data_IF_742606068102
#
_entry.id   IF_742606068102
#
_cell.length_a   1.000
_cell.length_b   1.000
_cell.length_c   1.000
_cell.angle_alpha   90.00
_cell.angle_beta   90.00
_cell.angle_gamma   90.00
#
_symmetry.space_group_name_H-M   'P 1'
#
loop_
_entity.id
_entity.type
_entity.pdbx_description
1 polymer ?
#
# COMPACT_ATOMS: atom_id res chain seq x y z
N UNK A 1 5.71 -12.42 -8.99
CA UNK A 1 5.21 -10.75 -8.41
C UNK A 1 6.20 -9.83 -7.53
N UNK A 2 6.34 -8.57 -7.91
CA UNK A 2 6.98 -7.70 -6.94
C UNK A 2 6.31 -7.33 -6.25
N UNK A 3 7.22 -7.16 -4.90
CA UNK A 3 6.51 -6.07 -3.95
C UNK A 3 7.44 -4.88 -3.72
N UNK A 4 6.68 -3.82 -3.59
CA UNK A 4 7.66 -2.58 -3.41
C UNK A 4 7.78 -2.08 -2.42
N UNK A 5 8.35 -1.79 -1.01
CA UNK A 5 8.05 -1.73 0.09
C UNK A 5 9.39 -0.05 -0.57
N UNK A 6 8.14 1.09 0.65
CA UNK A 6 8.87 2.62 0.62
C UNK A 6 8.57 3.24 2.49
N UNK A 7 9.52 2.84 2.79
CA UNK A 7 9.70 3.45 4.27
C UNK A 7 9.41 5.00 4.47
N UNK A 8 8.92 5.52 5.13
CA UNK A 8 8.73 7.18 5.57
C UNK A 8 9.29 7.35 6.86
N UNK A 9 8.96 8.52 7.58
CA UNK A 9 9.30 8.41 8.67
C UNK A 9 10.54 8.04 10.05
N UNK A 10 11.30 7.23 8.95
CA UNK A 10 12.25 6.41 9.40
C UNK A 10 13.54 7.34 10.32
N UNK A 11 13.95 6.45 11.35
CA UNK A 11 14.98 6.77 11.91
C UNK A 11 16.28 6.34 11.63
N UNK A 12 17.01 7.24 11.58
CA UNK A 12 18.77 6.38 11.14
C UNK A 12 18.99 4.97 11.32
N UNK A 13 18.88 4.50 12.49
CA UNK A 13 18.88 3.31 13.20
C UNK A 13 17.84 2.12 12.93
N UNK A 14 16.49 2.85 12.36
CA UNK A 14 15.40 1.89 11.81
C UNK A 14 15.02 1.72 13.14
N UNK A 15 14.48 2.17 14.31
CA UNK A 15 14.13 1.67 15.10
C UNK A 15 12.53 2.08 15.42
N UNK A 16 12.13 3.30 14.22
CA UNK A 16 10.82 4.21 13.38
C UNK A 16 11.23 4.16 12.42
N UNK A 17 9.84 3.20 11.86
CA UNK A 17 9.25 3.83 10.59
C UNK A 17 8.31 3.48 10.25
N UNK A 18 7.12 4.25 9.09
CA UNK A 18 6.07 3.59 9.03
C UNK A 18 6.84 3.02 7.38
N UNK A 19 5.80 1.93 7.12
CA UNK A 19 5.54 1.27 6.11
C UNK A 19 4.49 1.04 4.99
N UNK A 20 5.37 1.36 3.88
CA UNK A 20 4.32 1.51 2.85
C UNK A 20 4.45 0.33 1.60
N UNK A 21 3.68 -0.66 1.74
CA UNK A 21 3.79 -1.83 0.98
C UNK A 21 2.78 -1.92 -0.35
N UNK A 22 3.57 -2.08 -1.56
CA UNK A 22 2.84 -2.74 -2.71
C UNK A 22 3.10 -3.92 -3.26
N UNK A 23 2.05 -4.43 -3.47
CA UNK A 23 2.17 -5.90 -3.58
C UNK A 23 1.24 -5.97 -4.88
N UNK A 24 2.07 -6.53 -5.98
CA UNK A 24 1.41 -6.81 -7.50
C UNK A 24 0.96 -8.01 -7.08
N UNK A 25 -0.55 -8.36 -7.70
CA UNK A 25 -1.37 -9.62 -7.65
C UNK A 25 -1.16 -10.19 -6.87
N UNK A 26 -0.83 -9.82 -5.61
CA UNK A 26 -0.62 -10.69 -4.29
C UNK A 26 -2.28 -10.89 -3.61
N UNK A 27 -3.20 -9.88 -3.64
CA UNK A 27 -4.51 -9.81 -3.33
C UNK A 27 -5.54 -10.47 -3.69
N UNK A 28 -6.57 -10.79 -3.26
CA UNK A 28 -7.96 -11.39 -3.99
C UNK A 28 -8.96 -10.20 -3.22
N UNK A 29 -10.03 -9.85 -4.14
CA UNK A 29 -11.26 -9.40 -4.54
C UNK A 29 -12.06 -11.14 -4.32
N UNK A 30 -12.86 -11.05 -3.30
CA UNK A 30 -13.98 -11.89 -3.51
C UNK A 30 -15.23 -11.46 -4.00
N UNK A 31 -16.04 -11.63 -5.18
CA UNK A 31 -17.06 -11.50 -5.76
C UNK A 31 -18.64 -11.99 -5.31
N UNK A 32 -19.13 -12.05 -4.56
CA UNK A 32 -20.45 -12.98 -4.16
C UNK A 32 -20.92 -13.32 -5.72
N UNK A 33 -21.37 -14.30 -6.34
CA UNK A 33 -21.85 -14.92 -7.09
C UNK A 33 -23.03 -14.67 -7.59
N UNK A 34 -23.86 -13.83 -8.14
CA UNK A 34 -24.70 -13.22 -8.29
C UNK A 34 -25.61 -13.69 -10.10
N UNK A 35 -26.49 -13.50 -10.78
CA UNK A 35 -26.61 -14.18 -12.45
C UNK A 35 -26.47 -13.63 -13.09
N UNK A 36 -24.45 -12.70 -13.44
CA UNK A 36 -24.25 -11.74 -13.61
C UNK A 36 -22.80 -12.76 -14.33
N UNK A 37 -23.03 -14.27 -13.62
CA UNK A 37 -21.40 -14.51 -13.51
C UNK A 37 -20.77 -15.39 -14.81
N UNK A 38 -22.10 -15.67 -15.54
CA UNK A 38 -21.15 -15.90 -16.86
C UNK A 38 -20.28 -15.15 -17.64
N UNK A 39 -20.45 -14.19 -17.34
CA UNK A 39 -19.32 -13.09 -17.99
C UNK A 39 -18.02 -12.89 -17.52
N UNK A 40 -17.92 -13.28 -16.04
CA UNK A 40 -16.71 -13.34 -15.10
C UNK A 40 -16.06 -14.43 -15.37
N UNK A 41 -16.44 -15.44 -15.73
CA UNK A 41 -15.47 -16.75 -16.15
C UNK A 41 -15.21 -16.52 -17.10
N UNK A 42 -15.17 -15.55 -18.10
CA UNK A 42 -14.19 -15.52 -19.36
C UNK A 42 -13.00 -14.43 -18.96
N UNK A 43 -13.02 -14.18 -18.08
CA UNK A 43 -11.73 -13.25 -17.59
C UNK A 43 -10.28 -14.46 -17.06
N UNK A 44 -9.34 -14.53 -18.08
CA UNK A 44 -8.05 -15.14 -17.88
C UNK A 44 -7.69 -15.06 -16.66
N UNK A 45 -7.91 -14.08 -15.50
CA UNK A 45 -7.48 -14.43 -14.00
C UNK A 45 -8.21 -14.60 -12.64
N UNK A 46 -9.46 -15.53 -13.19
CA UNK A 46 -10.24 -15.97 -12.31
C UNK A 46 -9.84 -17.29 -11.74
N UNK A 47 -9.89 -17.51 -10.34
CA UNK A 47 -9.56 -18.25 -9.34
C UNK A 47 -10.50 -19.04 -9.23
N UNK A 48 -11.18 -20.25 -9.41
CA UNK A 48 -12.97 -21.04 -9.28
C UNK A 48 -12.11 -21.37 -7.74
N UNK A 49 -12.94 -21.31 -6.92
CA UNK A 49 -12.53 -21.67 -5.26
C UNK A 49 -13.13 -23.59 -5.21
N UNK A 50 -11.85 -24.25 -4.91
CA UNK A 50 -11.41 -25.73 -5.22
C UNK A 50 -12.86 -26.60 -4.11
N UNK A 51 -13.50 -26.12 -3.85
CA UNK A 51 -14.83 -26.13 -2.97
C UNK A 51 -16.02 -26.54 -3.66
N UNK A 52 -16.35 -26.67 -4.90
CA UNK A 52 -17.40 -27.20 -5.79
C UNK A 52 -18.66 -26.50 -5.56
N UNK A 53 -19.15 -25.22 -5.10
CA UNK A 53 -20.09 -24.84 -5.26
C UNK A 53 -19.75 -23.00 -5.35
N UNK A 54 -19.99 -22.95 -6.73
CA UNK A 54 -19.44 -21.50 -6.69
C UNK A 54 -20.32 -20.50 -6.71
N UNK A 55 -20.19 -20.33 -4.85
CA UNK A 55 -21.02 -18.81 -4.58
C UNK A 55 -19.80 -17.43 -4.67
N UNK A 56 -18.35 -17.56 -4.68
CA UNK A 56 -17.53 -16.47 -4.67
C UNK A 56 -15.99 -16.59 -6.05
N UNK A 57 -15.88 -15.79 -6.02
CA UNK A 57 -15.00 -15.90 -7.99
C UNK A 57 -13.72 -14.88 -7.16
N UNK A 58 -12.92 -15.24 -6.95
CA UNK A 58 -11.76 -15.14 -6.60
C UNK A 58 -10.67 -14.19 -7.90
N UNK A 59 -10.54 -12.67 -7.84
CA UNK A 59 -9.75 -12.57 -8.54
C UNK A 59 -8.63 -11.85 -7.92
N UNK A 60 -7.31 -11.88 -8.96
CA UNK A 60 -6.06 -11.50 -8.48
C UNK A 60 -5.85 -9.72 -8.54
N UNK A 61 -5.46 -9.47 -7.22
CA UNK A 61 -5.54 -7.82 -7.08
C UNK A 61 -4.17 -7.39 -6.77
N UNK A 62 -3.97 -6.15 -7.16
CA UNK A 62 -2.68 -5.53 -6.16
C UNK A 62 -3.27 -5.22 -5.35
N UNK A 63 -2.49 -5.11 -3.72
CA UNK A 63 -2.65 -4.62 -2.70
C UNK A 63 -2.16 -3.33 -2.09
N UNK A 64 -2.35 -2.52 -1.68
CA UNK A 64 -1.50 -0.98 -1.24
C UNK A 64 -1.74 -1.98 0.29
N UNK A 65 -0.60 -1.50 1.45
CA UNK A 65 -0.86 -1.84 3.04
C UNK A 65 -0.11 -0.66 3.07
N UNK A 66 -0.24 0.21 4.37
CA UNK A 66 0.47 1.18 5.34
C UNK A 66 -0.14 0.31 6.55
N UNK A 67 1.53 -0.38 7.08
CA UNK A 67 1.63 -0.27 8.30
C UNK A 67 2.34 0.57 9.67
N UNK A 68 1.42 0.92 10.28
CA UNK A 68 2.25 1.98 11.19
C UNK A 68 2.43 1.26 12.71
N UNK A 69 3.16 -0.21 12.54
CA UNK A 69 3.48 -0.92 13.69
C UNK A 69 5.09 -0.57 14.45
N UNK A 70 5.58 0.02 13.08
CA UNK A 70 6.98 0.56 13.95
C UNK A 70 7.29 1.81 13.51
N UNK A 71 6.07 2.55 13.75
CA UNK A 71 6.30 4.30 13.06
C UNK A 71 6.24 4.67 14.81
N UNK A 72 6.54 4.54 15.78
CA UNK A 72 6.68 5.20 17.50
C UNK A 72 7.38 3.77 18.44
N UNK A 73 8.34 4.48 19.11
CA UNK A 73 8.88 4.20 19.86
C UNK A 73 8.25 5.17 21.43
N UNK A 74 7.72 5.08 21.38
CA UNK A 74 6.68 6.15 22.33
C UNK A 74 5.91 4.79 23.41
N UNK A 75 5.79 4.99 24.56
CA UNK A 75 4.99 3.69 25.20
C UNK A 75 3.68 3.83 24.89
N UNK A 76 3.41 5.02 24.99
CA UNK A 76 1.86 5.67 24.50
C UNK A 76 1.22 5.47 22.94
N UNK A 77 2.04 5.63 21.94
CA UNK A 77 1.85 5.25 20.58
C UNK A 77 0.62 4.00 20.55
N UNK A 78 -0.46 3.85 20.49
CA UNK A 78 -1.21 2.33 19.96
C UNK A 78 -0.40 2.26 18.86
N UNK A 79 0.16 0.92 18.33
CA UNK A 79 -0.16 0.40 16.51
C UNK A 79 -1.41 0.26 16.47
N UNK A 80 -1.89 -0.01 15.22
CA UNK A 80 -3.19 -0.30 14.58
C UNK A 80 -2.99 -1.12 13.26
N UNK A 81 -3.80 -2.49 13.19
CA UNK A 81 -3.98 -3.21 11.83
C UNK A 81 -3.57 -2.46 10.65
N UNK A 82 -2.60 -2.76 9.96
CA UNK A 82 -2.33 -2.59 8.48
C UNK A 82 -3.50 -2.10 7.97
N UNK A 83 -3.45 -0.69 7.43
CA UNK A 83 -4.29 0.11 6.72
C UNK A 83 -4.29 -0.91 5.25
N UNK A 84 -5.19 -1.13 4.77
CA UNK A 84 -5.10 -1.71 3.18
C UNK A 84 -6.17 -1.62 2.19
N UNK A 85 -5.71 -1.65 0.94
CA UNK A 85 -6.76 -1.61 -0.05
C UNK A 85 -6.64 -2.02 -1.34
N UNK A 86 -7.18 -2.73 -1.93
CA UNK A 86 -6.98 -3.07 -3.38
C UNK A 86 -7.16 -2.45 -4.44
N UNK A 87 -6.15 -2.24 -5.31
CA UNK A 87 -5.83 -1.79 -6.62
C UNK A 87 -6.00 -2.11 -8.10
N UNK A 88 -6.72 -2.26 -9.12
CA UNK A 88 -6.64 -2.73 -10.14
C UNK A 88 -5.85 -1.57 -11.04
N UNK A 89 -4.67 -3.02 -11.11
CA UNK A 89 -3.13 -2.07 -11.74
C UNK A 89 -3.01 -2.83 -13.02
N UNK A 90 -3.27 -2.02 -13.99
CA UNK A 90 -3.33 -2.87 -15.41
C UNK A 90 -1.45 -3.61 -15.86
N UNK A 91 -1.36 -4.14 -16.19
CA UNK A 91 -0.08 -5.77 -16.39
C UNK A 91 0.73 -4.44 -16.78
N UNK A 92 1.01 -3.59 -17.39
CA UNK A 92 2.04 -3.03 -18.02
C UNK A 92 1.85 -1.12 -17.67
N UNK A 93 1.17 -0.77 -16.41
CA UNK A 93 1.15 0.37 -16.16
C UNK A 93 1.75 0.45 -15.04
N UNK A 94 2.78 1.70 -14.61
CA UNK A 94 3.40 1.77 -13.66
C UNK A 94 2.68 2.58 -12.66
N UNK A 95 3.44 2.04 -10.80
CA UNK A 95 3.10 2.06 -10.22
C UNK A 95 3.31 3.60 -9.65
N UNK A 96 2.27 4.67 -9.46
CA UNK A 96 2.49 5.59 -9.14
C UNK A 96 1.90 6.19 -7.61
N UNK A 97 2.90 6.23 -6.92
CA UNK A 97 2.38 6.82 -5.67
C UNK A 97 2.86 8.15 -5.73
N UNK A 98 1.86 9.24 -4.78
CA UNK A 98 1.97 10.19 -4.35
C UNK A 98 1.54 10.32 -2.84
N UNK A 99 3.30 10.77 -1.85
CA UNK A 99 2.40 10.39 -0.40
C UNK A 99 3.15 12.09 0.43
N UNK A 100 2.03 12.51 1.10
CA UNK A 100 1.39 13.53 1.98
C UNK A 100 2.00 13.28 3.14
N UNK A 101 3.18 13.99 3.85
CA UNK A 101 3.13 13.70 5.22
C UNK A 101 3.00 15.29 5.58
N UNK A 102 1.53 15.17 6.85
CA UNK A 102 1.95 16.58 7.40
C UNK A 102 1.78 16.13 8.74
N UNK A 103 2.58 16.11 9.54
CA UNK A 103 3.26 16.25 11.20
C UNK A 103 2.64 14.81 11.29
N UNK A 104 1.42 14.71 12.19
CA UNK A 104 1.17 13.25 12.44
C UNK A 104 0.42 11.88 11.29
N UNK A 105 0.09 13.04 10.20
CA UNK A 105 -0.75 12.12 9.15
C UNK A 105 0.16 11.74 7.93
N UNK A 106 0.35 10.71 7.08
CA UNK A 106 0.66 10.27 6.50
C UNK A 106 -0.29 9.57 5.23
N UNK A 107 -0.49 10.51 4.29
CA UNK A 107 -1.30 9.87 2.84
C UNK A 107 -0.63 9.52 1.51
N UNK A 108 -1.67 8.22 1.38
CA UNK A 108 -1.06 7.50 0.07
C UNK A 108 -2.18 7.72 -1.17
N UNK A 109 -1.50 8.23 -1.90
CA UNK A 109 -2.49 8.17 -3.32
C UNK A 109 -2.16 7.09 -3.82
N UNK A 110 -2.48 6.02 -4.59
CA UNK A 110 -1.77 5.05 -5.79
C UNK A 110 -3.01 5.25 -6.93
N UNK A 111 -1.95 5.94 -8.17
CA UNK A 111 -2.53 6.03 -9.74
C UNK A 111 -3.55 6.69 -9.58
N UNK A 112 -4.30 7.44 -8.52
CA UNK A 112 -5.17 8.20 -8.89
C UNK A 112 -6.50 7.74 -8.56
N UNK A 113 -6.61 6.32 -8.03
CA UNK A 113 -7.30 5.27 -7.99
C UNK A 113 -7.41 5.06 -6.96
N UNK A 114 -6.78 5.04 -6.27
CA UNK A 114 -7.02 4.54 -4.23
C UNK A 114 -6.15 5.54 -3.65
N UNK A 115 -6.44 5.93 -2.05
CA UNK A 115 -6.09 6.84 -1.26
C UNK A 115 -5.94 6.16 0.23
N UNK A 116 -5.38 5.68 0.73
CA UNK A 116 -5.42 5.50 2.49
C UNK A 116 -4.85 6.32 2.60
N UNK A 117 -5.12 6.48 4.55
CA UNK A 117 -4.60 7.63 5.48
C UNK A 117 -3.97 6.82 6.78
N UNK A 118 -3.04 7.44 7.35
CA UNK A 118 -2.97 6.39 8.71
C UNK A 118 -2.14 7.70 9.77
N UNK A 119 -2.31 7.50 11.08
CA UNK A 119 -1.65 8.67 11.76
C UNK A 119 -0.49 7.75 12.91
N UNK A 120 0.54 9.04 12.71
CA UNK A 120 1.52 8.16 13.31
C UNK A 120 2.08 9.06 14.02
N UNK A 121 2.64 8.90 15.33
CA UNK A 121 3.55 9.64 16.12
C UNK A 121 5.35 8.87 16.13
N UNK A 122 5.92 9.74 15.63
CA UNK A 122 7.26 9.39 15.88
C UNK A 122 7.85 9.89 16.77
N UNK A 123 8.62 9.16 17.60
CA UNK A 123 8.81 9.83 18.94
C UNK A 123 10.86 10.03 18.97
N UNK A 124 11.40 10.26 17.84
CA UNK A 124 12.94 10.20 17.08
C UNK A 124 12.73 11.35 16.34
N UNK A 125 13.48 12.72 16.84
CA UNK A 125 13.82 13.56 16.25
C UNK A 125 14.41 13.34 14.98
N UNK A 126 15.00 12.36 14.52
CA UNK A 126 15.60 11.69 13.06
C UNK A 126 14.36 10.87 12.23
N UNK A 127 13.47 11.28 13.10
CA UNK A 127 12.50 10.15 11.96
C UNK A 127 12.35 10.50 10.81
N UNK A 128 12.87 11.12 10.14
CA UNK A 128 12.79 11.84 8.81
C UNK A 128 13.46 11.39 7.84
N UNK A 129 13.93 10.31 7.94
CA UNK A 129 14.65 9.49 6.14
C UNK A 129 13.53 8.65 6.11
N UNK A 130 13.95 8.45 4.81
CA UNK A 130 13.35 7.54 3.53
C UNK A 130 14.03 6.50 2.66
N UNK A 131 13.33 5.14 2.70
CA UNK A 131 14.73 3.82 2.22
C UNK A 131 13.12 3.49 1.17
N UNK A 132 13.61 2.88 -0.10
CA UNK A 132 12.49 1.78 -1.12
C UNK A 132 13.78 0.56 -1.07
N UNK A 133 12.78 -0.31 -1.49
CA UNK A 133 13.12 -1.50 -1.73
C UNK A 133 12.03 -2.40 -2.70
N UNK A 134 12.68 -3.79 -3.43
CA UNK A 134 12.00 -4.49 -3.91
C UNK A 134 12.57 -5.91 -3.60
N UNK A 135 11.29 -6.45 -3.70
CA UNK A 135 11.63 -7.72 -2.94
C UNK A 135 10.36 -9.05 -4.19
N UNK A 136 10.95 -9.76 -4.54
CA UNK A 136 10.24 -11.05 -5.04
C UNK A 136 10.54 -11.29 -6.49
N UNK A 137 10.43 -9.80 -7.41
CA UNK A 137 11.23 -9.50 -8.64
C UNK A 137 11.74 -8.73 -8.63
N UNK A 138 12.97 -8.09 -10.04
CA UNK A 138 13.14 -6.73 -10.24
C UNK A 138 12.08 -6.06 -10.35
N UNK A 139 12.35 -4.58 -9.80
CA UNK A 139 11.49 -3.33 -10.18
C UNK A 139 12.25 -2.14 -10.17
N UNK A 140 11.94 -0.98 -11.29
CA UNK A 140 12.52 -0.12 -11.69
C UNK A 140 11.96 1.04 -11.28
N UNK A 141 12.74 1.63 -10.58
CA UNK A 141 12.38 3.03 -10.22
C UNK A 141 12.49 3.81 -11.59
N UNK A 142 11.09 4.62 -11.94
CA UNK A 142 11.62 5.81 -13.20
C UNK A 142 11.34 7.11 -12.57
N UNK A 143 11.06 7.33 -11.42
CA UNK A 143 11.58 9.06 -10.91
C UNK A 143 11.12 8.77 -9.19
N UNK A 144 11.87 9.73 -8.81
CA UNK A 144 11.26 10.16 -7.24
C UNK A 144 11.75 11.61 -7.12
N UNK A 145 10.96 11.95 -6.84
CA UNK A 145 10.51 13.65 -6.46
C UNK A 145 10.08 13.73 -4.97
N UNK A 146 10.76 14.61 -4.34
CA UNK A 146 10.58 15.23 -3.04
C UNK A 146 10.60 16.91 -2.76
N UNK A 147 9.19 17.12 -2.26
CA UNK A 147 9.22 18.53 -2.05
C UNK A 147 8.87 18.66 -0.36
N UNK A 148 9.16 20.28 -0.19
CA UNK A 148 9.51 20.61 1.27
C UNK A 148 7.87 21.24 1.00
N UNK A 149 6.42 21.15 1.78
CA UNK A 149 5.23 21.76 1.62
C UNK A 149 5.75 23.11 2.72
N UNK A 150 5.61 24.21 2.31
CA UNK A 150 5.60 25.18 2.67
C UNK A 150 4.19 25.52 3.34
N UNK A 151 3.90 26.30 4.93
CA UNK A 151 3.30 27.14 5.74
C UNK A 151 2.46 27.64 5.07
N UNK A 152 0.93 27.54 4.72
CA UNK A 152 -0.28 28.53 3.71
C UNK A 152 -0.52 29.45 4.80
N UNK A 153 0.01 29.72 5.92
CA UNK A 153 -0.47 31.07 6.73
C UNK A 153 0.48 31.97 7.27
N UNK A 154 1.63 31.65 6.31
CA UNK A 154 2.94 32.69 6.43
C UNK A 154 3.14 33.37 5.36
#
# INVERSE_FOLDING_TARGET
>A
SPMVELNVLRSKNREEYTRITFFKDRGFRITEWGDKTGALLQSGNTVVSPYGTPRSIHYRQSVLSIDSSYSSVLPGALSRPPETTAIDLGSDEPLKLRIFIDRSVVEVFVNDKACAAVRVYPGLSDSIGVSIRAQGSEARLLSLDAWKMGNIYE
#
